data_IF_633898267334
#
_entry.id   IF_633898267334
#
_cell.length_a   1.000
_cell.length_b   1.000
_cell.length_c   1.000
_cell.angle_alpha   90.00
_cell.angle_beta   90.00
_cell.angle_gamma   90.00
#
_symmetry.space_group_name_H-M   'P 1'
#
loop_
_entity.id
_entity.type
_entity.pdbx_description
1 polymer ?
#
# COMPACT_ATOMS: atom_id res chain seq x y z
N UNK A 1 -5.93 -33.63 25.57
CA UNK A 1 -5.59 -32.87 24.52
C UNK A 1 -6.23 -31.57 24.77
N UNK A 2 -5.26 -30.47 25.32
CA UNK A 2 -5.79 -29.13 25.41
C UNK A 2 -5.16 -28.26 24.66
N UNK A 3 -5.83 -27.72 23.51
CA UNK A 3 -5.38 -26.91 22.38
C UNK A 3 -5.49 -25.64 23.69
N UNK A 4 -4.25 -24.61 23.36
CA UNK A 4 -3.69 -23.54 23.73
C UNK A 4 -3.66 -22.58 22.39
N UNK A 5 -4.71 -21.62 22.26
CA UNK A 5 -4.30 -20.35 20.88
C UNK A 5 -3.52 -19.89 21.26
N UNK A 6 -2.59 -19.60 20.34
CA UNK A 6 -1.91 -17.73 20.05
C UNK A 6 -2.39 -17.02 20.32
N UNK A 7 -2.85 -16.45 21.09
CA UNK A 7 -3.83 -15.21 20.48
C UNK A 7 -3.27 -13.81 20.34
N UNK A 8 -1.40 -13.53 20.66
CA UNK A 8 -0.85 -12.74 19.99
C UNK A 8 -0.62 -13.00 18.69
N UNK A 9 -0.83 -14.03 17.73
CA UNK A 9 -0.10 -14.63 16.45
C UNK A 9 -1.46 -14.10 15.53
N UNK A 10 -2.32 -14.89 16.26
CA UNK A 10 -3.64 -14.30 15.64
C UNK A 10 -4.03 -12.40 15.43
N UNK A 11 -3.55 -11.91 16.15
CA UNK A 11 -3.26 -10.82 16.39
C UNK A 11 -2.73 -9.82 15.47
N UNK A 12 -1.24 -10.87 15.51
CA UNK A 12 -0.50 -10.21 14.46
C UNK A 12 -0.45 -10.70 12.87
N UNK A 13 -1.33 -11.64 12.37
CA UNK A 13 -1.90 -12.20 11.26
C UNK A 13 -2.74 -10.94 10.74
N UNK A 14 -4.14 -10.68 11.98
CA UNK A 14 -5.15 -10.08 11.46
C UNK A 14 -5.16 -8.54 11.47
N UNK A 15 -3.95 -8.30 12.11
CA UNK A 15 -3.13 -6.80 11.89
C UNK A 15 -2.51 -6.86 10.91
N UNK A 16 -1.88 -7.62 9.85
CA UNK A 16 -0.90 -7.90 8.68
C UNK A 16 -0.08 -7.10 9.17
N UNK A 17 0.48 -7.40 10.25
CA UNK A 17 2.10 -7.07 10.95
C UNK A 17 3.02 -8.42 11.03
N UNK A 18 2.42 -9.48 9.84
CA UNK A 18 3.81 -10.39 9.38
C UNK A 18 4.69 -9.71 8.45
N UNK A 19 5.85 -9.77 7.83
CA UNK A 19 6.62 -9.26 7.32
C UNK A 19 5.81 -9.87 5.66
N UNK A 20 5.58 -11.05 5.58
CA UNK A 20 5.15 -11.32 4.41
C UNK A 20 3.97 -10.53 3.85
N UNK A 21 2.95 -10.56 3.97
CA UNK A 21 1.52 -9.44 3.66
C UNK A 21 2.05 -8.14 3.77
N UNK A 22 2.83 -7.34 4.74
CA UNK A 22 3.30 -5.88 4.48
C UNK A 22 4.52 -6.28 2.93
N UNK A 23 5.32 -7.00 2.46
CA UNK A 23 6.07 -6.52 1.73
C UNK A 23 5.62 -6.94 0.15
N UNK A 24 4.40 -8.13 0.15
CA UNK A 24 3.15 -8.12 -0.64
C UNK A 24 2.71 -7.21 -0.83
N UNK A 25 2.08 -6.10 0.26
CA UNK A 25 1.10 -4.96 -0.09
C UNK A 25 2.08 -3.89 -0.73
N UNK A 26 3.73 -3.89 -0.36
CA UNK A 26 4.22 -2.39 -0.33
C UNK A 26 4.99 -3.21 -1.94
N UNK A 27 5.05 -4.50 -2.25
CA UNK A 27 5.21 -4.91 -3.39
C UNK A 27 4.19 -4.63 -4.31
N UNK A 28 2.82 -4.24 -4.26
CA UNK A 28 1.84 -4.13 -5.12
C UNK A 28 2.28 -2.39 -5.08
N UNK A 29 2.25 -1.91 -4.35
CA UNK A 29 2.58 -0.54 -4.06
C UNK A 29 3.47 0.49 -5.34
N UNK A 30 4.74 -0.18 -4.93
CA UNK A 30 5.86 -0.49 -5.73
C UNK A 30 5.22 -0.38 -7.45
N UNK A 31 4.81 -1.43 -7.70
CA UNK A 31 4.92 -1.54 -8.59
C UNK A 31 3.75 -0.83 -9.58
N UNK A 32 2.51 -0.69 -8.60
CA UNK A 32 1.54 1.12 -9.27
C UNK A 32 2.23 1.46 -9.45
N UNK A 33 3.47 2.21 -8.80
CA UNK A 33 4.13 3.42 -8.92
C UNK A 33 4.90 3.40 -9.87
N UNK A 34 5.63 2.71 -10.53
CA UNK A 34 6.76 1.91 -10.96
C UNK A 34 5.84 2.39 -12.64
N UNK A 35 4.65 1.83 -12.73
CA UNK A 35 4.07 1.66 -14.20
C UNK A 35 3.36 3.24 -14.10
N UNK A 36 2.83 3.95 -13.25
CA UNK A 36 2.19 5.50 -13.33
C UNK A 36 3.71 6.08 -13.55
N UNK A 37 4.94 6.01 -13.17
CA UNK A 37 6.24 6.63 -13.12
C UNK A 37 6.02 6.39 -14.89
N UNK A 38 6.16 5.18 -15.46
CA UNK A 38 6.54 4.95 -17.31
C UNK A 38 5.55 5.28 -17.70
N UNK A 39 4.19 5.61 -17.41
CA UNK A 39 3.39 6.22 -18.24
C UNK A 39 2.91 7.86 -17.87
N UNK A 40 3.60 8.85 -17.07
CA UNK A 40 3.13 9.85 -16.46
C UNK A 40 4.25 10.90 -16.81
N UNK A 41 3.91 11.85 -15.96
CA UNK A 41 4.74 12.89 -15.57
C UNK A 41 5.83 12.95 -14.35
N UNK A 42 6.56 13.53 -14.24
CA UNK A 42 6.46 13.52 -12.95
C UNK A 42 7.31 12.69 -11.46
N UNK A 43 6.94 12.70 -10.37
CA UNK A 43 7.19 11.25 -9.53
C UNK A 43 6.00 11.21 -8.96
N UNK A 44 5.98 9.74 -8.70
CA UNK A 44 4.91 9.15 -8.19
C UNK A 44 5.90 8.27 -7.00
N UNK A 45 5.32 8.26 -6.06
CA UNK A 45 5.76 7.91 -4.64
C UNK A 45 4.98 6.99 -3.64
N UNK A 46 5.28 6.27 -3.29
CA UNK A 46 4.62 4.98 -2.24
C UNK A 46 4.82 5.22 -0.76
N UNK A 47 3.06 5.26 -0.22
CA UNK A 47 3.77 5.70 1.20
C UNK A 47 2.89 4.23 2.49
N UNK A 48 3.80 3.57 3.03
CA UNK A 48 3.49 2.72 3.78
C UNK A 48 3.40 2.87 5.16
N UNK A 49 1.59 2.46 5.47
CA UNK A 49 1.79 2.82 7.23
C UNK A 49 0.83 1.51 7.53
N UNK A 50 1.50 1.48 9.24
CA UNK A 50 0.33 0.71 9.82
C UNK A 50 -0.33 1.44 10.41
N UNK A 51 -2.31 0.94 9.84
CA UNK A 51 -3.34 1.61 10.63
C UNK A 51 -3.25 1.58 12.48
N UNK A 52 -3.95 2.77 12.81
CA UNK A 52 -3.96 2.08 14.05
C UNK A 52 -4.97 1.71 14.74
N UNK A 53 -4.81 1.02 15.73
CA UNK A 53 -5.02 -0.08 16.19
C UNK A 53 -6.54 0.15 17.05
N UNK A 54 -7.23 0.16 16.14
CA UNK A 54 -8.88 0.73 16.01
C UNK A 54 -9.68 -0.67 15.20
N UNK A 55 -10.14 -1.10 16.05
CA UNK A 55 -10.79 -2.71 16.22
C UNK A 55 -9.74 -3.59 15.25
N UNK A 56 -9.92 -2.74 13.63
CA UNK A 56 -9.22 -3.44 12.02
C UNK A 56 -8.29 -2.64 11.95
N UNK A 57 -6.95 -2.02 12.46
CA UNK A 57 -5.89 -1.35 12.20
C UNK A 57 -5.22 -2.50 10.91
N UNK A 58 -4.89 -2.41 9.86
CA UNK A 58 -4.32 -2.68 9.10
C UNK A 58 -3.38 -2.05 8.57
N UNK A 59 -2.49 -2.72 7.98
CA UNK A 59 -1.22 -2.15 7.20
C UNK A 59 -1.87 -1.84 5.30
N UNK A 60 -1.38 -0.67 5.86
CA UNK A 60 -1.93 -0.03 4.62
C UNK A 60 -0.86 0.69 3.28
N UNK A 61 -0.56 0.26 2.05
CA UNK A 61 0.43 0.86 0.83
C UNK A 61 -0.57 1.99 0.10
N UNK A 62 -0.05 3.19 0.12
CA UNK A 62 -1.21 3.86 -1.31
C UNK A 62 0.40 4.62 -2.15
N UNK A 63 -0.10 5.22 -3.11
CA UNK A 63 0.49 5.95 -3.79
C UNK A 63 -0.11 7.09 -4.35
N UNK A 64 0.79 8.09 -4.61
CA UNK A 64 1.14 9.28 -4.62
C UNK A 64 1.61 10.16 -5.16
N UNK A 65 0.88 11.32 -5.90
CA UNK A 65 1.40 12.15 -6.51
C UNK A 65 2.49 13.12 -5.52
N UNK A 66 4.09 13.01 -5.80
CA UNK A 66 4.48 13.64 -5.19
C UNK A 66 4.91 14.99 -5.36
N UNK A 67 4.87 15.11 -6.95
CA UNK A 67 5.60 17.05 -7.54
C UNK A 67 4.16 17.52 -7.99
N UNK A 68 3.92 18.32 -8.12
CA UNK A 68 2.75 19.19 -9.14
C UNK A 68 3.02 18.50 -10.68
N UNK A 69 3.96 18.35 -11.24
CA UNK A 69 3.80 17.36 -12.43
C UNK A 69 3.02 16.14 -12.69
N UNK A 70 3.17 15.24 -11.37
CA UNK A 70 2.52 14.38 -11.48
C UNK A 70 1.05 14.48 -10.84
N UNK A 71 0.81 15.53 -10.46
CA UNK A 71 -0.62 16.07 -9.70
C UNK A 71 -1.80 16.70 -10.77
N UNK A 72 -0.77 17.55 -11.72
CA UNK A 72 -1.00 17.98 -12.78
C UNK A 72 -1.60 16.33 -13.89
N UNK A 73 -0.77 15.89 -14.32
CA UNK A 73 -0.96 14.60 -15.04
C UNK A 73 -2.03 13.41 -14.53
N UNK A 74 -1.73 13.18 -13.09
CA UNK A 74 -2.74 12.45 -12.88
C UNK A 74 -3.98 12.98 -12.80
N UNK A 75 -4.55 14.65 -12.77
CA UNK A 75 -5.91 14.85 -12.37
C UNK A 75 -6.25 15.18 -13.95
N UNK A 76 -5.08 14.59 -15.29
CA UNK A 76 -5.89 14.88 -16.80
C UNK A 76 -6.11 13.35 -17.12
N UNK A 77 -4.82 12.32 -17.00
CA UNK A 77 -4.77 11.13 -17.78
C UNK A 77 -5.52 10.13 -16.33
N UNK A 78 -5.83 10.10 -15.49
CA UNK A 78 -6.16 9.17 -14.14
C UNK A 78 -4.74 8.59 -14.06
N UNK A 79 -3.95 8.95 -13.94
CA UNK A 79 -2.77 7.70 -13.84
C UNK A 79 -2.77 6.63 -13.25
N UNK A 80 -2.71 7.07 -12.00
CA UNK A 80 -2.88 5.83 -11.00
C UNK A 80 -4.10 5.11 -11.25
N UNK A 81 -4.99 5.34 -11.68
CA UNK A 81 -6.04 4.47 -11.24
C UNK A 81 -5.75 3.59 -12.89
N UNK A 82 -5.19 4.06 -14.16
CA UNK A 82 -4.60 3.10 -15.24
C UNK A 82 -3.35 2.40 -14.99
N UNK A 83 -3.02 2.48 -14.12
CA UNK A 83 -1.41 1.85 -13.42
C UNK A 83 -2.19 0.54 -12.92
N UNK A 84 -3.47 1.10 -11.96
CA UNK A 84 -3.91 0.50 -10.76
C UNK A 84 -4.55 -1.44 -11.91
N UNK A 85 -5.14 -1.09 -13.23
CA UNK A 85 -5.42 -1.82 -13.72
C UNK A 85 -7.13 -1.84 -13.95
#
# INVERSE_FOLDING_TARGET
>A
MRIEWNQKAFKDVRYGRTSDIISELEGHAERIADDASAMGEGTYAVGSRAGMARPQGRWRASVVTADYKAQRDNARNNTILRALG
#
